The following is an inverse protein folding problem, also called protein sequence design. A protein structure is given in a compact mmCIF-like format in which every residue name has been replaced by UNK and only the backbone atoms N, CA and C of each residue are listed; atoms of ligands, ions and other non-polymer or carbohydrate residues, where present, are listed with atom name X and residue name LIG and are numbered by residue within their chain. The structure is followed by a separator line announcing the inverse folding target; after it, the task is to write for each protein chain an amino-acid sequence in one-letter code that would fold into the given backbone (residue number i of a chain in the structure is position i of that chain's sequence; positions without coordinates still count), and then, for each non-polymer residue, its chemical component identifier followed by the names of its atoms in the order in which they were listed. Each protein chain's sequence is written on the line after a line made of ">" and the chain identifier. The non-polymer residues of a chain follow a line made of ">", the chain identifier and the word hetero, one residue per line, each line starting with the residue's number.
data_IF_147458543642
#
_entry.id   IF_147458543642
#
_cell.length_a   1.000
_cell.length_b   1.000
_cell.length_c   1.000
_cell.angle_alpha   90.00
_cell.angle_beta   90.00
_cell.angle_gamma   90.00
#
_symmetry.space_group_name_H-M   'P 1'
#
loop_
_entity.id
_entity.type
_entity.pdbx_description
1 polymer ?
#
# COMPACT_ATOMS: atom_id res chain seq x y z
N UNK A 1 0.73 -1.45 -1.16
CA UNK A 1 -0.36 -0.10 -1.19
C UNK A 1 -1.56 -0.35 -0.88
N UNK A 2 -1.84 -0.09 0.52
CA UNK A 2 -3.44 -0.10 1.53
C UNK A 2 -4.00 1.14 1.97
N UNK A 3 -5.09 1.72 1.26
CA UNK A 3 -5.88 2.37 2.09
C UNK A 3 -6.12 2.48 3.49
N UNK A 4 -5.59 3.27 4.46
CA UNK A 4 -6.03 3.45 5.66
C UNK A 4 -7.09 3.08 6.16
N UNK A 5 -8.22 3.50 5.40
CA UNK A 5 -9.55 3.22 5.20
C UNK A 5 -10.36 2.52 4.76
N UNK A 6 -9.58 1.74 4.15
CA UNK A 6 -10.09 0.72 2.73
C UNK A 6 -11.41 -0.53 4.07
N UNK A 7 -12.28 -0.69 3.12
CA UNK A 7 -12.92 -1.67 3.93
C UNK A 7 -13.02 -3.08 2.96
N UNK A 8 -11.98 -3.07 1.98
CA UNK A 8 -12.27 -3.99 1.44
C UNK A 8 -11.18 -4.68 1.28
N UNK A 9 -9.85 -4.60 2.16
CA UNK A 9 -8.46 -5.00 2.24
C UNK A 9 -8.24 -4.54 3.48
N UNK A 10 -8.04 -5.54 4.01
CA UNK A 10 -7.57 -5.51 5.61
C UNK A 10 -6.01 -5.96 6.30
N UNK A 11 -5.74 -5.76 7.33
CA UNK A 11 -4.19 -6.08 7.80
C UNK A 11 -4.22 -7.71 7.72
N UNK A 12 -5.21 -8.40 8.01
CA UNK A 12 -5.06 -9.97 7.96
C UNK A 12 -4.83 -9.95 6.38
N UNK A 13 -5.37 -9.67 5.36
CA UNK A 13 -5.05 -9.81 3.81
C UNK A 13 -3.32 -9.32 3.22
N UNK A 14 -3.13 -8.53 4.35
CA UNK A 14 -1.54 -7.96 4.35
C UNK A 14 -0.59 -9.03 4.82
N UNK A 15 -0.86 -9.93 6.20
CA UNK A 15 -0.26 -10.80 6.62
C UNK A 15 -0.05 -11.97 5.79
N UNK A 16 -1.31 -12.09 5.68
CA UNK A 16 -1.75 -13.51 4.33
C UNK A 16 -0.46 -13.59 3.21
N UNK A 17 -0.90 -12.15 2.72
CA UNK A 17 0.42 -11.65 1.16
C UNK A 17 1.73 -11.69 2.08
N UNK A 18 2.10 -11.42 2.86
CA UNK A 18 2.98 -11.68 3.31
C UNK A 18 3.85 -13.00 3.91
N UNK A 19 3.26 -13.48 4.21
CA UNK A 19 3.20 -15.23 4.29
C UNK A 19 3.33 -16.35 2.78
N UNK A 20 2.68 -15.37 1.91
CA UNK A 20 2.76 -16.63 0.68
C UNK A 20 3.90 -16.01 -0.22
N UNK A 21 3.94 -14.81 0.13
CA UNK A 21 5.12 -13.86 -1.15
C UNK A 21 6.47 -13.58 -0.85
N UNK A 22 7.73 -14.77 -1.90
CA UNK A 22 8.64 -14.52 -1.60
C UNK A 22 9.64 -13.44 -1.60
N UNK A 23 9.11 -12.85 -2.10
CA UNK A 23 9.56 -11.13 -2.73
C UNK A 23 8.50 -9.84 -1.77
N UNK A 24 7.73 -10.25 -1.14
CA UNK A 24 7.42 -9.25 -0.36
C UNK A 24 7.98 -8.45 0.48
N UNK A 25 7.64 -7.15 0.48
CA UNK A 25 9.38 -6.38 1.28
C UNK A 25 8.00 -5.05 2.13
N UNK A 26 6.99 -5.48 2.32
CA UNK A 26 6.04 -5.27 2.91
C UNK A 26 4.85 -4.07 2.55
N UNK A 27 3.94 -3.57 3.07
CA UNK A 27 2.73 -2.90 3.06
C UNK A 27 3.19 -1.54 3.06
N UNK A 28 2.75 -0.20 2.63
CA UNK A 28 2.50 0.94 2.48
C UNK A 28 1.06 1.22 2.93
N UNK A 29 0.91 1.27 4.50
CA UNK A 29 -0.69 2.11 4.76
C UNK A 29 -0.46 3.64 4.39
N UNK A 30 -1.65 4.20 3.91
CA UNK A 30 -1.73 5.44 3.30
C UNK A 30 -2.58 5.65 4.20
N UNK A 31 -2.72 6.71 5.10
CA UNK A 31 -4.00 7.29 6.15
C UNK A 31 -4.72 7.93 5.27
N UNK A 32 -5.92 7.90 5.78
CA UNK A 32 -7.37 8.73 5.03
C UNK A 32 -7.64 8.46 3.26
N UNK A 33 -7.10 7.61 3.60
CA UNK A 33 -7.45 6.97 2.08
C UNK A 33 -8.38 5.70 2.08
N UNK A 34 -9.16 5.59 1.30
CA UNK A 34 -9.72 4.19 0.93
C UNK A 34 -9.55 2.57 0.45
N UNK A 35 -10.28 2.48 -0.78
CA UNK A 35 -9.66 1.25 -1.58
C UNK A 35 -8.90 1.97 -2.60
N UNK A 36 -9.54 2.89 -3.22
CA UNK A 36 -8.47 3.36 -4.24
C UNK A 36 -7.50 4.73 -3.59
N UNK A 37 -6.88 4.28 -3.13
CA UNK A 37 -5.11 5.66 -2.88
C UNK A 37 -4.87 6.13 -3.96
N UNK A 38 -5.38 5.76 -5.34
CA UNK A 38 -4.83 6.58 -6.45
C UNK A 38 -5.75 8.10 -6.95
N UNK A 39 -6.74 7.71 -6.47
CA UNK A 39 -7.74 8.79 -6.43
C UNK A 39 -8.02 10.00 -5.43
N UNK A 40 -7.95 8.92 -4.31
CA UNK A 40 -8.02 9.49 -2.64
C UNK A 40 -6.70 10.42 -2.46
N UNK A 41 -5.32 10.34 -2.78
CA UNK A 41 -4.00 10.55 -2.45
C UNK A 41 -3.01 10.31 -3.67
N UNK A 42 -3.39 11.19 -4.79
CA UNK A 42 -2.12 10.15 -6.10
C UNK A 42 -1.06 11.39 -5.38
N UNK A 43 -0.66 12.28 -4.83
CA UNK A 43 0.64 12.67 -4.62
C UNK A 43 0.92 12.20 -3.58
N UNK A 44 0.36 11.60 -2.56
CA UNK A 44 1.06 10.71 -1.76
C UNK A 44 1.38 9.56 -2.22
N UNK A 45 0.65 8.97 -2.93
CA UNK A 45 1.16 7.70 -3.50
C UNK A 45 2.44 8.25 -4.54
N UNK A 46 2.43 9.28 -5.33
CA UNK A 46 3.45 9.36 -6.05
C UNK A 46 4.60 9.42 -5.52
N UNK A 47 4.96 10.30 -4.18
CA UNK A 47 5.89 10.39 -3.59
C UNK A 47 6.65 8.51 -3.15
N UNK A 48 5.86 7.83 -2.74
CA UNK A 48 5.70 6.46 -2.50
C UNK A 48 6.62 5.82 -3.33
N UNK A 49 5.71 6.13 -4.56
CA UNK A 49 6.62 5.60 -5.84
C UNK A 49 7.55 6.10 -6.15
N UNK A 50 7.92 7.32 -6.13
CA UNK A 50 9.49 7.53 -6.49
C UNK A 50 10.48 7.47 -5.12
N UNK A 51 9.98 7.08 -3.93
CA UNK A 51 11.01 6.06 -3.00
C UNK A 51 11.73 4.56 -3.05
N UNK A 52 10.04 4.30 -3.72
CA UNK A 52 10.31 2.43 -3.93
C UNK A 52 10.95 2.18 -5.51
N UNK A 53 10.63 3.02 -6.44
CA UNK A 53 11.05 3.17 -7.54
C UNK A 53 12.49 3.56 -7.94
N UNK A 54 12.71 4.38 -7.12
CA UNK A 54 14.13 5.16 -7.08
C UNK A 54 15.33 4.64 -6.15
N UNK A 55 15.10 3.41 -5.47
CA UNK A 55 16.16 2.36 -5.26
C UNK A 55 16.36 1.58 -5.86
N UNK A 56 17.56 1.38 -6.95
CA UNK A 56 17.93 0.64 -7.50
C UNK A 56 18.71 -0.34 -6.50
#
# INVERSE_FOLDING_TARGET
>A
MRGGNSGFVSDEDVAELARRATHFRGAHVVADSGHSVQSDQPRALVDILRGVLGRR
#
